data_IF_312323286106
#
_entry.id   IF_312323286106
#
_cell.length_a   1.000
_cell.length_b   1.000
_cell.length_c   1.000
_cell.angle_alpha   90.00
_cell.angle_beta   90.00
_cell.angle_gamma   90.00
#
_symmetry.space_group_name_H-M   'P 1'
#
loop_
_entity.id
_entity.type
_entity.pdbx_description
1 polymer ?
#
# COMPACT_ATOMS: atom_id res chain seq x y z
N UNK A 1 -8.05 29.08 3.12
CA UNK A 1 -7.19 28.29 4.48
C UNK A 1 -6.39 28.82 4.75
N UNK A 2 -6.12 29.17 5.56
CA UNK A 2 -4.58 29.20 6.78
C UNK A 2 -3.73 28.24 6.20
N UNK A 3 -2.28 28.54 6.34
CA UNK A 3 -1.18 27.83 6.13
C UNK A 3 -1.42 26.44 7.41
N UNK A 4 -1.55 26.70 8.74
CA UNK A 4 -1.77 26.46 9.85
C UNK A 4 -2.61 25.08 9.51
N UNK A 5 -3.92 25.40 8.94
CA UNK A 5 -4.39 24.49 8.91
C UNK A 5 -4.26 23.39 7.39
N UNK A 6 -3.63 23.52 6.35
CA UNK A 6 -2.90 22.78 5.49
C UNK A 6 -2.10 21.71 6.05
N UNK A 7 -1.20 22.51 7.14
CA UNK A 7 -0.44 21.60 8.48
C UNK A 7 -1.00 20.45 8.79
N UNK A 8 -2.26 20.84 9.59
CA UNK A 8 -2.77 19.71 9.97
C UNK A 8 -3.57 18.88 9.09
N UNK A 9 -4.01 18.64 8.32
CA UNK A 9 -4.67 18.22 6.88
C UNK A 9 -3.50 17.16 6.80
N UNK A 10 -2.00 17.81 6.49
CA UNK A 10 -1.23 17.05 6.47
C UNK A 10 -0.56 15.69 7.41
N UNK A 11 -0.65 16.91 8.33
CA UNK A 11 -0.29 15.71 9.62
C UNK A 11 -1.03 14.59 10.12
N UNK A 12 -2.31 14.83 9.97
CA UNK A 12 -3.70 13.78 10.40
C UNK A 12 -3.65 12.88 9.18
N UNK A 13 -3.11 13.28 7.91
CA UNK A 13 -3.00 11.73 7.04
C UNK A 13 -2.08 10.85 6.96
N UNK A 14 -0.70 11.92 7.31
CA UNK A 14 0.41 11.42 7.48
C UNK A 14 0.31 10.14 9.03
N UNK A 15 -0.57 10.67 9.98
CA UNK A 15 -0.71 10.10 11.30
C UNK A 15 -1.43 8.70 10.43
N UNK A 16 -2.37 8.98 10.34
CA UNK A 16 -3.35 7.51 9.80
C UNK A 16 -2.22 6.35 8.74
N UNK A 17 -1.71 7.10 7.69
CA UNK A 17 -1.02 6.10 7.32
C UNK A 17 -0.35 5.22 8.36
N UNK A 18 0.42 6.20 9.43
CA UNK A 18 1.50 5.49 10.44
C UNK A 18 1.00 4.63 11.20
N UNK A 19 -0.36 5.06 11.64
CA UNK A 19 -1.08 4.02 12.65
C UNK A 19 -1.80 3.15 11.99
N UNK A 20 -2.41 3.16 10.61
CA UNK A 20 -2.21 1.57 9.81
C UNK A 20 -1.43 0.59 9.52
N UNK A 21 -0.06 0.78 9.05
CA UNK A 21 1.14 0.29 9.18
C UNK A 21 1.43 0.18 10.73
N UNK A 22 1.92 0.67 11.77
CA UNK A 22 2.03 0.36 13.13
C UNK A 22 0.86 -0.95 13.74
N UNK A 23 -0.22 -0.46 13.57
CA UNK A 23 -1.41 -1.77 13.78
C UNK A 23 -0.98 -3.08 13.24
N UNK A 24 -0.71 -2.66 12.04
CA UNK A 24 -0.38 -4.10 10.95
C UNK A 24 0.62 -4.64 12.08
N UNK A 25 1.92 -4.01 11.83
CA UNK A 25 3.04 -4.66 12.33
C UNK A 25 2.62 -5.49 13.80
N UNK A 26 2.14 -4.74 14.27
CA UNK A 26 1.66 -5.09 16.35
C UNK A 26 1.08 -6.10 16.00
N UNK A 27 -0.20 -6.31 15.34
CA UNK A 27 -0.94 -7.21 15.32
C UNK A 27 0.01 -8.62 14.47
N UNK A 28 1.13 -8.66 14.04
CA UNK A 28 2.08 -9.56 13.68
C UNK A 28 3.31 -9.85 15.00
N UNK A 29 2.70 -10.64 16.57
CA UNK A 29 3.90 -11.16 16.86
C UNK A 29 4.65 -11.32 16.64
N UNK A 30 5.91 -11.47 17.82
CA UNK A 30 7.51 -12.00 17.65
C UNK A 30 8.51 -11.38 16.66
N UNK A 31 9.67 -11.79 16.20
CA UNK A 31 10.84 -11.26 15.83
C UNK A 31 10.23 -11.54 14.10
N UNK A 32 10.59 -10.07 13.44
CA UNK A 32 10.40 -10.55 11.88
C UNK A 32 11.35 -9.48 11.22
N UNK A 33 11.72 -9.90 10.10
CA UNK A 33 12.13 -9.16 9.26
C UNK A 33 11.36 -8.62 7.90
N UNK A 34 11.05 -7.13 7.49
CA UNK A 34 10.80 -7.06 6.31
C UNK A 34 11.42 -6.81 5.48
N UNK A 35 10.94 -6.93 4.33
CA UNK A 35 10.97 -7.13 3.02
C UNK A 35 10.21 -5.89 1.89
N UNK A 36 11.10 -4.89 1.62
CA UNK A 36 10.19 -3.93 1.19
C UNK A 36 10.75 -3.72 -0.34
N UNK A 37 9.42 -3.68 -1.38
CA UNK A 37 9.83 -3.34 -2.68
C UNK A 37 9.80 -1.89 -2.95
N UNK A 38 11.21 -2.22 -4.02
CA UNK A 38 11.59 -0.83 -4.10
C UNK A 38 10.89 0.46 -4.54
N UNK A 39 9.68 0.51 -5.15
CA UNK A 39 8.77 1.42 -5.24
C UNK A 39 8.16 2.00 -3.51
N UNK A 40 8.22 1.16 -2.70
CA UNK A 40 7.77 1.61 -1.39
C UNK A 40 8.48 2.27 -0.36
N UNK A 41 9.76 2.40 -0.47
CA UNK A 41 10.58 3.35 0.16
C UNK A 41 9.88 4.79 -0.07
N UNK A 42 10.20 5.40 -0.49
CA UNK A 42 9.61 6.61 -0.73
C UNK A 42 8.33 7.02 0.29
N UNK A 43 7.56 5.99 -0.06
CA UNK A 43 6.10 6.03 0.72
C UNK A 43 6.17 6.00 2.44
N UNK A 44 7.11 4.92 2.55
CA UNK A 44 7.30 4.29 3.86
C UNK A 44 8.33 5.70 4.73
N UNK A 45 9.24 6.48 4.20
CA UNK A 45 9.86 7.35 4.72
C UNK A 45 9.00 8.54 4.77
N UNK A 46 8.41 8.82 3.91
CA UNK A 46 6.94 9.87 4.19
C UNK A 46 6.44 9.84 5.94
N UNK A 47 6.34 8.41 6.02
CA UNK A 47 5.31 8.14 7.09
C UNK A 47 6.16 7.68 8.56
N UNK A 48 7.18 7.06 8.16
CA UNK A 48 8.07 6.30 9.58
C UNK A 48 9.32 6.48 9.20
N UNK A 49 9.95 6.53 10.42
CA UNK A 49 11.80 6.12 10.49
C UNK A 49 11.65 4.67 11.01
N UNK A 50 12.76 4.04 10.08
CA UNK A 50 13.13 2.58 10.47
C UNK A 50 13.68 2.39 11.65
N UNK A 51 14.21 3.37 12.80
CA UNK A 51 14.16 3.25 14.19
C UNK A 51 12.97 2.99 14.82
N UNK A 52 11.55 3.99 14.36
CA UNK A 52 10.11 3.47 14.69
C UNK A 52 9.98 2.03 14.22
N UNK A 53 10.39 1.80 13.16
CA UNK A 53 9.78 0.03 12.48
C UNK A 53 10.27 -0.60 13.42
N UNK A 54 11.98 -0.61 13.92
CA UNK A 54 12.41 -1.70 14.71
C UNK A 54 11.31 -1.44 16.07
N UNK A 55 11.43 -0.79 16.85
CA UNK A 55 10.19 -0.95 18.07
C UNK A 55 9.46 -1.87 18.19
N UNK A 56 8.65 -1.83 16.52
CA UNK A 56 7.50 -2.91 16.61
C UNK A 56 8.04 -4.61 16.51
N UNK A 57 9.44 -5.00 16.74
CA UNK A 57 9.78 -5.68 16.59
C UNK A 57 10.67 -6.56 15.03
N UNK A 58 10.58 -5.32 14.41
CA UNK A 58 11.58 -5.47 12.79
C UNK A 58 12.97 -6.06 12.93
N UNK A 59 13.36 -6.86 12.93
CA UNK A 59 14.92 -7.31 13.19
C UNK A 59 16.25 -6.60 11.81
N UNK A 60 15.49 -6.69 10.70
CA UNK A 60 15.78 -6.07 9.86
C UNK A 60 15.11 -5.81 8.76
N UNK A 61 15.29 -4.50 7.84
CA UNK A 61 14.64 -3.92 6.78
C UNK A 61 15.27 -4.50 5.75
N UNK A 62 14.84 -5.50 4.48
CA UNK A 62 15.57 -5.22 3.57
C UNK A 62 14.90 -4.84 2.54
N UNK A 63 15.72 -4.35 1.18
CA UNK A 63 14.81 -4.56 -0.32
C UNK A 63 14.30 -5.79 -0.59
N UNK A 64 13.31 -5.71 -1.34
CA UNK A 64 12.70 -7.08 -1.67
C UNK A 64 13.48 -6.66 -3.47
N UNK A 65 14.22 -7.87 -3.47
CA UNK A 65 14.83 -8.19 -5.04
C UNK A 65 14.42 -9.22 -5.80
N UNK A 66 14.47 -9.44 -6.80
CA UNK A 66 13.93 -10.15 -8.27
C UNK A 66 14.07 -11.97 -7.62
N UNK A 67 15.39 -12.11 -6.48
CA UNK A 67 15.53 -13.47 -6.51
C UNK A 67 15.42 -13.27 -4.31
N UNK A 68 14.88 -13.88 -3.74
CA UNK A 68 14.37 -14.33 -2.77
C UNK A 68 15.53 -14.87 -1.76
N UNK A 69 16.70 -13.69 -1.34
CA UNK A 69 17.71 -14.44 -0.14
C UNK A 69 17.36 -14.31 1.24
N UNK A 70 16.36 -15.65 1.33
CA UNK A 70 15.79 -15.36 3.12
C UNK A 70 16.63 -16.37 3.86
N UNK A 71 17.60 -15.74 3.76
CA UNK A 71 18.66 -16.61 5.32
C UNK A 71 18.02 -15.81 6.66
N UNK A 72 16.98 -16.14 6.95
CA UNK A 72 16.05 -15.67 8.45
C UNK A 72 15.30 -16.48 8.91
N UNK A 73 15.26 -16.51 10.35
CA UNK A 73 14.54 -17.24 10.99
C UNK A 73 13.27 -16.80 11.94
N UNK A 74 13.45 -15.57 11.19
CA UNK A 74 12.32 -14.73 11.62
C UNK A 74 11.19 -14.77 11.07
N UNK A 75 9.63 -14.43 11.18
CA UNK A 75 8.80 -14.33 10.27
C UNK A 75 9.25 -13.14 9.50
N UNK A 76 8.73 -13.63 8.32
CA UNK A 76 8.91 -12.45 7.25
C UNK A 76 7.63 -11.81 6.61
N UNK A 77 8.02 -10.62 6.48
CA UNK A 77 6.92 -9.05 6.14
C UNK A 77 7.59 -9.26 4.53
N UNK A 78 6.10 -9.09 3.95
CA UNK A 78 6.33 -8.79 2.37
C UNK A 78 5.61 -7.96 1.99
N UNK A 79 6.23 -6.55 1.72
CA UNK A 79 5.17 -5.28 1.47
C UNK A 79 5.65 -5.46 -0.09
N UNK A 80 4.88 -5.39 -0.50
CA UNK A 80 4.36 -4.93 -2.44
C UNK A 80 3.45 -3.91 -2.78
N UNK A 81 3.60 -3.38 -3.70
CA UNK A 81 2.54 -2.99 -4.59
C UNK A 81 1.67 -4.01 -5.18
N UNK A 82 0.42 -3.91 -5.36
CA UNK A 82 -0.45 -5.15 -6.25
C UNK A 82 -0.38 -5.07 -7.95
N UNK A 83 0.63 -6.40 -7.92
CA UNK A 83 0.66 -6.76 -9.51
C UNK A 83 0.66 -8.11 -9.54
N UNK A 84 -0.05 -8.36 -10.53
CA UNK A 84 0.05 -9.86 -11.16
C UNK A 84 1.31 -11.13 -11.36
N UNK A 85 2.35 -10.17 -11.69
CA UNK A 85 3.50 -10.77 -12.50
C UNK A 85 4.34 -11.37 -10.62
N UNK A 86 4.55 -9.95 -10.44
CA UNK A 86 5.50 -9.43 -9.19
C UNK A 86 4.84 -10.26 -8.30
N UNK A 87 3.55 -10.90 -7.54
CA UNK A 87 3.25 -11.38 -7.20
C UNK A 87 3.08 -12.92 -7.27
N UNK A 88 2.98 -13.09 -8.29
CA UNK A 88 3.12 -14.97 -9.07
C UNK A 88 4.55 -15.54 -8.61
N UNK A 89 5.60 -13.98 -9.36
CA UNK A 89 6.88 -14.72 -9.18
C UNK A 89 7.44 -14.67 -7.55
N UNK A 90 7.13 -14.08 -6.49
CA UNK A 90 7.05 -13.94 -5.39
C UNK A 90 6.61 -15.10 -4.59
N UNK A 91 4.96 -15.47 -5.09
CA UNK A 91 4.82 -16.77 -4.97
C UNK A 91 5.33 -17.94 -4.96
N UNK A 92 5.74 -17.64 -6.31
CA UNK A 92 6.53 -19.10 -6.70
C UNK A 92 8.16 -19.32 -5.97
N UNK A 93 8.61 -18.26 -5.38
CA UNK A 93 9.89 -18.48 -4.90
C UNK A 93 9.60 -19.17 -3.22
N UNK A 94 8.57 -18.37 -2.89
CA UNK A 94 8.14 -18.66 -1.08
C UNK A 94 7.82 -20.20 -1.44
N UNK A 95 7.83 -20.29 -2.47
CA UNK A 95 7.14 -22.89 -2.36
C UNK A 95 8.30 -23.17 -2.66
N UNK A 96 9.19 -22.64 -3.76
CA UNK A 96 10.48 -23.52 -4.06
C UNK A 96 11.35 -23.65 -3.05
N UNK A 97 11.63 -22.44 -1.76
CA UNK A 97 12.18 -21.97 -0.72
C UNK A 97 11.44 -22.79 0.60
N UNK A 98 10.31 -23.20 0.16
CA UNK A 98 9.32 -24.17 1.14
C UNK A 98 8.95 -23.22 2.68
N UNK A 99 9.01 -21.56 2.20
CA UNK A 99 8.97 -20.64 3.06
C UNK A 99 7.46 -20.86 3.87
N UNK A 100 7.57 -20.98 5.12
CA UNK A 100 6.11 -21.05 6.57
C UNK A 100 6.23 -19.23 6.86
N UNK A 101 4.74 -19.33 7.29
CA UNK A 101 4.43 -18.18 7.91
C UNK A 101 4.80 -16.91 7.17
N UNK A 102 4.70 -17.00 5.98
CA UNK A 102 4.60 -14.99 5.35
C UNK A 102 3.33 -14.43 5.65
N UNK A 103 3.69 -13.22 5.85
CA UNK A 103 2.84 -12.31 5.39
C UNK A 103 3.04 -11.63 4.46
N UNK A 104 1.99 -11.50 3.43
CA UNK A 104 2.10 -10.71 1.95
C UNK A 104 1.19 -9.32 2.33
N UNK A 105 2.01 -8.29 2.52
CA UNK A 105 1.28 -7.20 2.50
C UNK A 105 1.02 -5.94 1.49
N UNK A 106 0.11 -5.63 1.00
CA UNK A 106 -0.45 -5.12 -0.13
C UNK A 106 -0.57 -4.39 -0.46
N UNK A 107 -0.15 -2.86 -0.76
CA UNK A 107 0.15 -1.85 -0.54
C UNK A 107 0.01 -0.92 -1.55
N UNK A 108 -1.66 0.01 -2.07
CA UNK A 108 -2.72 -0.04 -0.75
C UNK A 108 -3.50 -0.82 -0.31
N UNK A 109 -3.94 -1.78 -1.92
CA UNK A 109 -5.06 -3.19 -1.12
C UNK A 109 -3.81 -3.94 -2.27
N UNK A 110 -4.65 -5.01 -1.80
CA UNK A 110 -4.71 -6.76 -2.62
C UNK A 110 -5.52 -6.77 -3.72
N UNK A 111 -5.41 -7.70 -4.90
CA UNK A 111 -6.33 -7.92 -5.44
C UNK A 111 -6.79 -9.35 -5.04
N UNK A 112 -8.16 -9.34 -5.33
CA UNK A 112 -8.85 -10.54 -4.83
C UNK A 112 -8.20 -11.67 -5.81
N UNK A 113 -7.76 -11.85 -6.74
CA UNK A 113 -7.21 -12.76 -7.30
C UNK A 113 -5.74 -13.49 -6.89
N UNK A 114 -5.39 -12.71 -5.99
CA UNK A 114 -4.26 -12.80 -4.96
C UNK A 114 -4.23 -14.25 -3.89
N UNK A 115 -5.65 -14.33 -3.66
CA UNK A 115 -5.67 -15.18 -2.43
C UNK A 115 -6.02 -16.89 -3.15
N UNK A 116 -6.94 -17.14 -4.36
CA UNK A 116 -6.77 -17.36 -5.11
C UNK A 116 -5.77 -18.30 -6.17
N UNK A 117 -4.46 -17.43 -6.74
CA UNK A 117 -3.17 -17.82 -6.83
C UNK A 117 -2.25 -18.61 -5.84
N UNK A 118 -2.28 -17.62 -4.28
CA UNK A 118 -2.08 -18.12 -2.98
C UNK A 118 -2.20 -19.76 -2.98
N UNK A 119 -3.53 -20.05 -3.25
CA UNK A 119 -4.09 -21.31 -3.34
C UNK A 119 -4.27 -22.46 -4.73
N UNK A 120 -3.95 -21.94 -5.73
CA UNK A 120 -3.01 -22.41 -6.78
C UNK A 120 -1.60 -23.12 -6.62
N UNK A 121 -0.80 -22.14 -6.17
CA UNK A 121 0.81 -22.20 -5.64
C UNK A 121 0.88 -23.15 -4.62
N UNK A 122 0.04 -23.75 -3.75
CA UNK A 122 -0.22 -24.38 -2.94
C UNK A 122 0.62 -23.89 -1.50
N UNK A 123 0.66 -22.21 -1.32
CA UNK A 123 0.68 -21.77 -0.19
C UNK A 123 -0.47 -21.06 0.70
N UNK A 124 -2.05 -22.01 -0.03
CA UNK A 124 -2.96 -21.84 1.36
C UNK A 124 -2.84 -22.11 2.67
N UNK A 125 -3.07 -21.13 3.48
CA UNK A 125 -3.15 -21.39 5.12
C UNK A 125 -1.11 -21.13 5.36
N UNK A 126 0.06 -21.40 4.77
CA UNK A 126 1.25 -20.88 5.30
C UNK A 126 1.69 -19.37 4.60
N UNK A 127 0.78 -18.68 3.83
CA UNK A 127 0.50 -17.06 4.08
C UNK A 127 -0.56 -16.56 4.30
N UNK A 128 -0.25 -15.60 4.84
CA UNK A 128 -1.23 -14.31 5.23
C UNK A 128 -0.84 -12.96 4.30
N UNK A 129 -2.64 -12.90 3.76
CA UNK A 129 -2.52 -11.75 2.82
C UNK A 129 -2.93 -10.29 3.61
N UNK A 130 -2.42 -9.50 3.93
CA UNK A 130 -2.88 -8.35 4.36
C UNK A 130 -2.92 -7.22 3.33
N UNK A 131 -3.56 -5.78 3.67
CA UNK A 131 -3.47 -4.48 3.06
C UNK A 131 -3.66 -3.34 3.82
N UNK A 132 -2.66 -2.40 2.99
CA UNK A 132 -2.34 -1.26 4.04
C UNK A 132 -3.07 -0.14 3.18
N UNK A 133 -4.14 -0.10 4.01
CA UNK A 133 -5.67 0.83 2.99
C UNK A 133 -5.65 2.80 2.47
N UNK A 134 -4.52 3.09 4.32
CA UNK A 134 -4.29 4.52 4.24
C UNK A 134 -2.87 5.13 3.71
N UNK A 135 -2.47 3.77 2.69
CA UNK A 135 -1.23 4.27 2.11
C UNK A 135 -1.91 5.02 -0.42
N UNK A 136 -3.10 4.85 -0.12
CA UNK A 136 -3.11 5.86 -1.09
C UNK A 136 -3.20 6.91 -1.83
N UNK A 137 -3.59 7.66 -0.95
CA UNK A 137 -2.99 9.14 -1.24
C UNK A 137 -1.80 10.05 0.51
N UNK A 138 -0.89 9.91 0.21
CA UNK A 138 0.02 10.31 1.28
C UNK A 138 0.39 11.98 1.23
N UNK A 139 0.94 12.85 2.20
CA UNK A 139 1.29 14.23 2.08
C UNK A 139 2.90 14.19 1.92
N UNK A 140 3.04 14.81 0.72
CA UNK A 140 4.80 14.50 0.29
C UNK A 140 5.19 16.30 0.33
N UNK A 141 4.23 16.88 0.85
CA UNK A 141 4.46 18.56 1.63
C UNK A 141 3.23 18.77 2.89
N UNK A 142 3.29 20.13 2.99
CA UNK A 142 1.97 20.70 3.65
C UNK A 142 0.78 20.85 2.78
N UNK A 143 0.57 21.05 1.43
CA UNK A 143 0.08 21.69 0.63
C UNK A 143 -0.29 20.68 -0.80
N UNK A 144 0.77 19.24 -0.40
CA UNK A 144 0.75 18.41 -2.09
C UNK A 144 0.84 16.78 -1.27
N UNK A 145 -0.59 16.11 -2.06
CA UNK A 145 -1.01 14.78 -1.76
C UNK A 145 -0.13 13.85 -3.07
N UNK A 146 0.11 12.51 -2.94
CA UNK A 146 0.45 12.05 -3.97
C UNK A 146 -0.06 10.24 -4.21
N UNK A 147 -0.08 9.30 -4.81
CA UNK A 147 -0.18 8.15 -4.55
C UNK A 147 0.63 7.50 -4.66
N UNK A 148 2.39 8.43 -4.56
CA UNK A 148 3.76 8.21 -5.16
C UNK A 148 3.94 6.58 -5.93
N UNK A 149 3.21 6.29 -7.02
CA UNK A 149 3.72 5.79 -7.74
C UNK A 149 4.04 5.66 -9.21
N UNK A 150 5.15 5.19 -9.37
CA UNK A 150 5.79 5.24 -10.25
C UNK A 150 5.22 4.75 -11.54
N UNK A 151 4.37 3.87 -11.82
CA UNK A 151 4.16 2.96 -12.50
C UNK A 151 2.72 3.90 -12.96
N UNK A 152 2.48 4.18 -12.24
CA UNK A 152 0.98 5.01 -12.76
C UNK A 152 0.88 5.47 -14.09
N UNK A 153 1.43 5.90 -14.43
CA UNK A 153 1.33 6.53 -16.36
C UNK A 153 1.17 5.30 -16.83
N UNK A 154 2.42 4.69 -16.82
CA UNK A 154 2.65 3.07 -17.78
C UNK A 154 1.35 2.91 -17.54
N UNK A 155 0.96 2.18 -16.84
CA UNK A 155 -0.47 1.27 -16.21
C UNK A 155 -1.75 2.07 -16.88
N UNK A 156 -1.62 3.87 -17.45
CA UNK A 156 -2.94 3.86 -17.81
C UNK A 156 -2.57 4.34 -19.31
N UNK A 157 -1.70 4.51 -19.83
CA UNK A 157 -1.19 5.01 -20.93
C UNK A 157 -0.83 3.96 -21.58
N UNK A 158 0.37 2.78 -21.43
CA UNK A 158 0.60 2.18 -22.00
C UNK A 158 0.10 0.69 -21.80
N UNK A 159 -0.55 0.55 -20.93
CA UNK A 159 -1.35 -0.92 -20.63
C UNK A 159 -3.03 -0.66 -20.73
N UNK A 160 -3.50 0.38 -20.70
CA UNK A 160 -4.71 1.01 -20.80
C UNK A 160 -5.49 0.37 -19.26
N UNK A 161 -4.65 0.13 -18.47
CA UNK A 161 -5.08 -0.22 -17.06
C UNK A 161 -6.25 1.17 -16.22
N UNK A 162 -6.84 0.96 -15.87
CA UNK A 162 -7.90 2.08 -15.07
C UNK A 162 -7.35 1.51 -14.05
N UNK A 163 -7.04 0.78 -13.13
CA UNK A 163 -7.60 0.37 -11.72
C UNK A 163 -6.85 0.89 -10.85
N UNK A 164 -6.11 1.64 -11.19
CA UNK A 164 -5.32 2.98 -9.69
C UNK A 164 -6.51 3.89 -9.94
N UNK A 165 -7.23 4.14 -10.83
CA UNK A 165 -8.52 5.24 -11.01
C UNK A 165 -9.54 4.85 -9.73
N UNK A 166 -9.81 3.20 -9.25
CA UNK A 166 -10.49 3.00 -7.80
C UNK A 166 -9.65 3.65 -6.47
N UNK A 167 -8.53 3.52 -7.03
CA UNK A 167 -7.71 3.34 -5.45
C UNK A 167 -7.90 4.98 -5.46
N UNK A 168 -7.64 6.33 -6.30
CA UNK A 168 -7.70 7.73 -6.07
C UNK A 168 -9.16 8.23 -6.15
N UNK A 169 -10.51 7.44 -6.29
CA UNK A 169 -11.06 7.64 -6.00
C UNK A 169 -11.78 7.59 -4.60
N UNK A 170 -11.41 6.27 -3.96
CA UNK A 170 -11.29 6.16 -2.59
C UNK A 170 -10.52 6.78 -1.47
N UNK A 171 -9.52 6.83 -1.74
CA UNK A 171 -8.67 8.13 -1.55
C UNK A 171 -9.29 9.97 -1.34
N UNK A 172 -9.68 9.99 -2.49
CA UNK A 172 -10.49 11.35 -2.37
C UNK A 172 -12.24 11.10 -1.29
N UNK A 173 -12.53 10.05 -1.24
CA UNK A 173 -13.93 9.69 -0.30
C UNK A 173 -13.37 9.47 0.91
N UNK A 174 -11.95 9.17 1.29
CA UNK A 174 -11.58 8.75 2.97
C UNK A 174 -11.07 10.30 3.25
N UNK A 175 -10.56 11.23 2.48
CA UNK A 175 -10.86 12.68 2.40
C UNK A 175 -11.97 13.11 2.85
N UNK A 176 -13.00 12.88 1.94
CA UNK A 176 -14.07 13.37 2.35
C UNK A 176 -14.85 12.53 3.97
N UNK A 177 -14.66 11.64 4.23
CA UNK A 177 -14.87 11.22 5.86
C UNK A 177 -14.38 11.94 6.91
N UNK A 178 -12.65 12.29 6.43
CA UNK A 178 -11.87 13.14 7.37
C UNK A 178 -12.10 14.60 7.66
N UNK A 179 -12.41 14.97 6.40
CA UNK A 179 -12.40 16.75 6.63
C UNK A 179 -13.91 17.45 6.17
N UNK A 180 -14.62 16.04 5.83
CA UNK A 180 -16.03 16.79 5.29
C UNK A 180 -15.72 17.05 3.21
N UNK A 181 -17.14 17.13 3.45
CA UNK A 181 -17.41 16.80 1.68
C UNK A 181 -16.88 18.00 0.77
N UNK A 182 -16.92 17.94 -0.29
CA UNK A 182 -16.21 18.67 -1.22
C UNK A 182 -17.42 19.90 -1.22
N UNK A 183 -17.28 21.23 -1.57
CA UNK A 183 -18.46 21.59 -1.74
C UNK A 183 -18.59 21.74 -3.25
N UNK A 184 -17.74 22.01 -4.28
CA UNK A 184 -17.80 21.99 -5.47
C UNK A 184 -16.57 20.67 -6.09
N UNK A 185 -16.97 20.36 -6.91
CA UNK A 185 -16.50 19.21 -7.73
C UNK A 185 -16.17 19.71 -9.38
N UNK A 186 -14.78 20.05 -9.68
CA UNK A 186 -14.94 19.94 -11.64
C UNK A 186 -14.22 18.72 -11.97
N UNK A 187 -14.34 18.15 -12.92
CA UNK A 187 -13.52 17.36 -13.82
C UNK A 187 -13.02 17.27 -15.29
N UNK A 188 -12.20 17.39 -15.59
CA UNK A 188 -12.10 17.81 -17.14
C UNK A 188 -10.82 16.72 -17.73
N UNK A 189 -11.55 15.85 -18.67
CA UNK A 189 -11.00 14.63 -19.46
C UNK A 189 -11.67 13.25 -19.07
N UNK A 190 -11.34 12.18 -20.22
CA UNK A 190 -12.11 11.25 -19.63
C UNK A 190 -11.72 10.37 -18.38
N UNK A 191 -10.57 10.00 -17.63
CA UNK A 191 -9.73 9.68 -16.86
C UNK A 191 -10.66 10.55 -15.19
N UNK A 192 -10.37 11.62 -14.91
CA UNK A 192 -11.26 12.81 -14.45
C UNK A 192 -12.71 12.33 -13.95
N UNK A 193 -13.12 12.14 -15.53
CA UNK A 193 -14.77 11.91 -15.55
C UNK A 193 -14.95 10.53 -14.67
N UNK A 194 -14.40 9.77 -15.16
CA UNK A 194 -14.11 8.37 -14.72
C UNK A 194 -14.01 8.31 -12.92
N UNK A 195 -13.16 9.07 -12.30
CA UNK A 195 -12.49 9.05 -11.09
C UNK A 195 -13.95 9.83 -9.98
N UNK A 196 -14.57 10.91 -10.95
CA UNK A 196 -16.02 11.25 -10.34
C UNK A 196 -16.85 11.01 -10.09
N UNK A 197 -17.08 9.83 -11.28
CA UNK A 197 -18.01 9.10 -11.43
C UNK A 197 -18.20 7.92 -10.39
N UNK A 198 -16.65 7.35 -10.05
CA UNK A 198 -16.62 6.21 -8.97
C UNK A 198 -17.07 7.13 -7.94
N UNK A 199 -16.19 8.39 -7.04
CA UNK A 199 -16.25 9.38 -6.01
C UNK A 199 -18.02 9.74 -5.91
N UNK A 200 -18.81 9.85 -6.88
CA UNK A 200 -20.00 10.54 -6.67
C UNK A 200 -21.26 8.95 -6.58
N UNK A 201 -20.49 7.51 -6.91
CA UNK A 201 -21.20 6.74 -6.54
C UNK A 201 -20.90 6.04 -5.01
N UNK A 202 -20.04 5.98 -4.12
CA UNK A 202 -19.47 5.84 -2.79
C UNK A 202 -19.97 6.64 -2.18
N UNK A 203 -20.75 7.60 -2.23
CA UNK A 203 -21.82 8.68 -1.28
C UNK A 203 -23.05 8.55 -1.38
N UNK A 204 -23.65 7.60 -2.07
CA UNK A 204 -24.82 6.79 -2.50
C UNK A 204 -25.04 5.61 -1.56
#
# INVERSE_FOLDING_TARGET
MSDIAKWEIADRLRERAREDLFELLRSIEGTKDLFIDADLFPLIDLTSTATEIRKYGVGNLHKLDSTLNVQTKNKRLFLLRPNMVRFLSLAKQLRQLDIQNAHLICVPRKFYAFEHLLEQEGLWGRCKLHELTAFDMVPVDYDSFSMVNSHLYLNIYLDHSTDWLSTLAASLTDFQKLFGKFSKTIAFGKLAGQVLRQLEREER
#
